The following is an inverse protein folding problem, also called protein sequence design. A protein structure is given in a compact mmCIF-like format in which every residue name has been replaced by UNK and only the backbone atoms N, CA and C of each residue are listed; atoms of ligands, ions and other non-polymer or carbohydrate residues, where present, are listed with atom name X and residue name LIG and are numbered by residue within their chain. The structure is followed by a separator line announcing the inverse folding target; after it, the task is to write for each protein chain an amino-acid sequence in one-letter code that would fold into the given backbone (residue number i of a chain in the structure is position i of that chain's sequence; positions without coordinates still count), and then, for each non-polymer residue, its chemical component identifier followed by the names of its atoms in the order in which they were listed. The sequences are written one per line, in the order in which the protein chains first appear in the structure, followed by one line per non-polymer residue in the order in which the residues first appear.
data_IF_031221309320
#
_entry.id   IF_031221309320
#
_cell.length_a   1.000
_cell.length_b   1.000
_cell.length_c   1.000
_cell.angle_alpha   90.00
_cell.angle_beta   90.00
_cell.angle_gamma   90.00
#
_symmetry.space_group_name_H-M   'P 1'
#
loop_
_entity.id
_entity.type
_entity.pdbx_description
1 polymer ?
#
# COMPACT_ATOMS: atom_id res chain seq x y z
N UNK A 1 12.78 -3.88 8.87
CA UNK A 1 11.58 -3.62 6.99
C UNK A 1 11.40 -2.26 6.66
N UNK A 2 11.92 -1.68 6.13
CA UNK A 2 11.49 -0.44 5.45
C UNK A 2 10.82 0.20 4.09
N UNK A 3 9.89 0.34 4.11
CA UNK A 3 9.06 0.91 2.89
C UNK A 3 9.05 2.01 2.62
N UNK A 4 9.62 2.84 1.86
CA UNK A 4 9.33 4.20 1.32
C UNK A 4 7.97 4.60 -0.04
N UNK A 5 7.37 5.21 0.53
CA UNK A 5 6.27 5.70 -0.75
C UNK A 5 6.58 7.45 -0.83
N UNK A 6 7.05 7.47 -2.09
CA UNK A 6 7.71 8.92 -2.28
C UNK A 6 5.93 9.37 -3.12
N UNK A 7 5.07 9.78 -2.66
CA UNK A 7 3.84 10.52 -3.24
C UNK A 7 4.04 11.50 -4.23
N UNK A 8 3.58 11.54 -5.31
CA UNK A 8 3.66 12.52 -6.26
C UNK A 8 1.79 13.38 -5.82
N UNK A 9 1.97 14.70 -6.07
CA UNK A 9 1.39 15.87 -5.44
C UNK A 9 0.20 15.72 -7.12
N UNK A 10 -0.78 15.15 -6.99
CA UNK A 10 -1.71 14.63 -7.60
C UNK A 10 -2.43 14.95 -9.00
N UNK A 11 -2.99 14.57 -9.87
CA UNK A 11 -4.01 14.37 -10.94
C UNK A 11 -4.97 14.60 -10.26
N UNK A 12 -6.41 15.29 -10.73
CA UNK A 12 -7.91 15.58 -10.18
C UNK A 12 -8.36 13.60 -10.10
N UNK A 13 -7.66 12.88 -10.77
CA UNK A 13 -7.30 11.63 -10.85
C UNK A 13 -7.29 10.62 -9.78
N UNK A 14 -6.50 11.19 -8.93
CA UNK A 14 -6.06 10.69 -7.90
C UNK A 14 -4.18 10.81 -7.67
N UNK A 15 -4.04 10.43 -6.57
CA UNK A 15 -2.25 10.68 -6.22
C UNK A 15 -1.50 9.17 -6.65
N UNK A 16 -0.94 9.57 -7.45
CA UNK A 16 -0.17 8.82 -7.93
C UNK A 16 1.53 8.44 -6.94
N UNK A 17 1.78 7.63 -6.70
CA UNK A 17 3.22 7.52 -5.94
C UNK A 17 3.99 6.34 -6.27
N UNK A 18 5.17 5.98 -5.98
CA UNK A 18 6.47 5.25 -6.12
C UNK A 18 6.68 4.68 -4.73
N UNK A 19 6.30 3.19 -4.14
CA UNK A 19 6.98 2.28 -3.60
C UNK A 19 8.06 1.86 -4.03
N UNK A 20 9.18 2.51 -2.78
CA UNK A 20 10.64 1.76 -2.90
C UNK A 20 10.37 0.27 -1.68
N UNK A 21 10.47 -0.70 -1.53
CA UNK A 21 10.71 -1.82 -0.65
C UNK A 21 11.67 -2.06 -0.26
N UNK A 22 12.35 -2.02 1.01
CA UNK A 22 14.18 -1.77 1.06
C UNK A 22 14.90 -1.40 -0.14
N UNK A 23 14.44 -0.46 -0.44
CA UNK A 23 15.21 0.79 -1.53
C UNK A 23 15.67 -0.11 -2.96
N UNK A 24 14.93 -1.14 -3.33
CA UNK A 24 15.13 -2.54 -4.17
C UNK A 24 13.89 -2.27 -5.40
N UNK A 25 12.95 -3.35 -4.51
CA UNK A 25 11.44 -3.47 -5.20
C UNK A 25 10.86 -2.06 -5.68
N UNK A 26 10.34 -2.16 -6.74
CA UNK A 26 9.49 -0.54 -6.97
C UNK A 26 8.11 -0.92 -7.80
N UNK A 27 7.84 -0.53 -6.29
CA UNK A 27 5.62 -0.74 -7.55
C UNK A 27 5.35 0.56 -7.75
N UNK A 28 4.21 0.99 -8.23
CA UNK A 28 3.70 2.42 -8.29
C UNK A 28 2.22 2.36 -7.62
N UNK A 29 1.78 3.26 -6.49
CA UNK A 29 0.97 3.17 -6.09
C UNK A 29 -0.62 4.49 -6.49
N UNK A 30 -1.64 4.45 -6.14
CA UNK A 30 -2.77 4.95 -6.44
C UNK A 30 -3.79 5.09 -5.44
N UNK A 31 -3.78 6.37 -4.88
CA UNK A 31 -4.66 7.07 -3.53
C UNK A 31 -5.59 7.73 -3.58
N UNK A 32 -6.53 7.83 -3.65
CA UNK A 32 -7.93 8.62 -3.12
C UNK A 32 -7.73 10.15 -3.32
N UNK A 33 -7.44 11.18 -4.09
CA UNK A 33 -7.38 12.60 -4.12
C UNK A 33 -7.57 12.85 -2.71
N UNK A 34 -8.89 13.18 -2.14
CA UNK A 34 -8.95 13.63 -0.83
C UNK A 34 -9.14 12.42 -0.02
N UNK A 35 -9.14 11.68 0.34
CA UNK A 35 -9.21 10.26 1.30
C UNK A 35 -8.34 9.36 1.60
N UNK A 36 -6.76 10.02 1.45
CA UNK A 36 -5.51 9.45 1.65
C UNK A 36 -4.98 10.05 2.83
N UNK A 37 -3.70 8.73 3.26
CA UNK A 37 -3.48 9.00 4.57
C UNK A 37 -2.67 10.48 4.04
N UNK A 38 -2.25 11.01 5.49
CA UNK A 38 -1.23 12.52 5.41
C UNK A 38 0.09 11.70 5.37
N UNK A 39 1.14 12.56 5.28
CA UNK A 39 2.73 12.36 4.93
C UNK A 39 2.90 11.88 6.59
N UNK A 40 3.83 10.77 6.48
CA UNK A 40 4.68 10.50 8.31
C UNK A 40 4.79 9.03 8.14
N UNK A 41 5.28 8.35 9.40
CA UNK A 41 5.27 7.40 9.86
C UNK A 41 4.15 6.57 10.08
N UNK A 42 3.99 5.20 9.44
CA UNK A 42 3.51 4.46 9.82
C UNK A 42 4.11 2.75 9.73
N UNK A 43 3.01 2.16 10.77
CA UNK A 43 3.71 0.67 11.14
C UNK A 43 2.66 0.29 9.66
N UNK A 44 3.43 -0.80 9.37
CA UNK A 44 2.43 -2.41 8.34
C UNK A 44 2.49 -3.19 9.37
N UNK A 45 1.43 -3.99 9.39
CA UNK A 45 1.02 -5.46 10.00
C UNK A 45 -0.03 -6.27 9.36
N UNK A 46 0.24 -7.59 9.10
CA UNK A 46 -0.34 -8.69 8.63
C UNK A 46 -2.09 -8.73 9.85
N UNK A 47 -3.51 -8.62 9.20
CA UNK A 47 -4.25 -9.00 9.99
C UNK A 47 -5.32 -9.31 9.14
N UNK A 48 -6.07 -9.88 10.30
CA UNK A 48 -7.56 -10.41 9.38
C UNK A 48 -8.44 -9.53 9.28
N UNK A 49 -9.15 -9.72 8.27
CA UNK A 49 -10.35 -8.63 7.88
C UNK A 49 -11.50 -9.17 7.58
N UNK A 50 -12.76 -9.50 8.15
CA UNK A 50 -13.69 -9.83 8.57
C UNK A 50 -14.89 -9.19 7.18
N UNK A 51 -14.78 -8.47 6.54
CA UNK A 51 -15.39 -7.58 5.57
C UNK A 51 -15.06 -8.17 4.48
N UNK A 52 -13.70 -8.68 4.23
CA UNK A 52 -13.29 -9.21 2.59
C UNK A 52 -13.99 -10.34 2.53
N UNK A 53 -14.12 -11.04 3.43
CA UNK A 53 -14.66 -12.30 4.08
C UNK A 53 -16.37 -13.01 2.82
N UNK A 54 -17.00 -11.64 3.44
CA UNK A 54 -18.29 -11.34 2.69
C UNK A 54 -18.71 -11.01 1.39
N UNK A 55 -18.01 -10.15 0.59
CA UNK A 55 -18.30 -9.51 -0.45
C UNK A 55 -17.31 -9.93 -1.97
N UNK A 56 -16.51 -10.62 -1.33
CA UNK A 56 -15.35 -10.49 -2.89
C UNK A 56 -14.55 -11.94 -2.51
N UNK A 57 -15.23 -13.18 -1.76
CA UNK A 57 -14.50 -14.43 -2.04
C UNK A 57 -15.55 -15.05 -2.85
N UNK A 58 -14.93 -15.76 -4.00
CA UNK A 58 -15.88 -16.80 -4.93
C UNK A 58 -14.51 -17.49 -5.23
N UNK A 59 -13.22 -17.12 -5.56
CA UNK A 59 -12.10 -17.81 -6.07
C UNK A 59 -11.14 -18.70 -4.57
N UNK A 60 -10.81 -19.28 -4.97
CA UNK A 60 -9.76 -19.85 -3.83
C UNK A 60 -8.44 -18.49 -3.69
N UNK A 61 -8.20 -18.12 -4.62
CA UNK A 61 -7.58 -16.82 -4.64
C UNK A 61 -7.68 -15.96 -2.84
N UNK A 62 -8.98 -15.73 -3.28
CA UNK A 62 -9.65 -14.96 -2.66
C UNK A 62 -9.84 -15.12 -0.55
N UNK A 63 -9.10 -16.88 -0.57
CA UNK A 63 -8.80 -17.55 0.72
C UNK A 63 -7.52 -16.68 1.52
N UNK A 64 -6.25 -16.40 0.31
CA UNK A 64 -5.22 -15.60 0.64
C UNK A 64 -5.21 -14.23 1.13
N UNK A 65 -6.39 -13.19 0.85
CA UNK A 65 -6.56 -12.19 0.76
C UNK A 65 -7.55 -11.97 2.13
N UNK A 66 -7.95 -12.98 2.85
CA UNK A 66 -8.53 -12.57 4.22
C UNK A 66 -7.57 -12.06 5.06
N UNK A 67 -6.25 -11.85 5.04
CA UNK A 67 -5.09 -11.12 5.88
C UNK A 67 -4.88 -10.00 4.95
N UNK A 68 -5.05 -8.77 5.37
CA UNK A 68 -4.21 -7.86 4.58
C UNK A 68 -3.13 -7.04 5.65
N UNK A 69 -2.77 -6.53 4.67
CA UNK A 69 -1.27 -5.67 4.73
C UNK A 69 -2.16 -4.16 5.38
N UNK A 70 -2.43 -4.34 6.55
CA UNK A 70 -2.69 -2.98 7.12
C UNK A 70 -1.83 -1.77 7.66
N UNK A 71 -2.48 -0.65 7.62
CA UNK A 71 -1.55 0.57 8.14
C UNK A 71 -1.99 1.12 9.08
N UNK A 72 -1.32 1.44 9.79
CA UNK A 72 -1.48 1.92 10.61
C UNK A 72 -0.59 3.28 11.73
N UNK A 73 -0.80 4.44 12.05
CA UNK A 73 -0.09 5.72 12.25
C UNK A 73 0.27 4.90 13.36
N UNK A 74 1.55 5.87 13.96
CA UNK A 74 2.57 4.83 14.83
C UNK A 74 1.70 5.44 16.50
N UNK A 75 1.42 5.12 17.70
CA UNK A 75 0.73 5.51 18.48
C UNK A 75 -0.49 5.34 18.61
N UNK A 76 -1.10 4.64 17.46
CA UNK A 76 -2.78 4.85 16.95
C UNK A 76 -2.85 3.48 18.44
N UNK A 77 -4.36 3.79 18.90
CA UNK A 77 -4.90 2.86 19.46
C UNK A 77 -5.22 1.68 18.70
N UNK A 78 -5.29 0.47 19.20
CA UNK A 78 -5.31 -0.73 18.83
C UNK A 78 -7.20 -1.04 18.69
N UNK A 79 -7.09 -1.18 17.23
CA UNK A 79 -9.25 -0.81 16.69
C UNK A 79 -9.56 -2.27 16.61
N UNK A 80 -10.37 -2.87 17.22
CA UNK A 80 -11.21 -3.92 17.10
C UNK A 80 -11.56 -4.85 15.70
N UNK A 81 -11.69 -3.56 14.43
CA UNK A 81 -11.93 -4.03 13.08
C UNK A 81 -11.34 -3.71 11.80
N UNK A 82 -10.47 -4.71 11.35
CA UNK A 82 -9.79 -4.29 10.14
C UNK A 82 -11.09 -3.56 9.29
N UNK A 83 -12.05 -3.19 8.70
CA UNK A 83 -12.84 -2.55 8.32
C UNK A 83 -12.43 -0.96 7.89
N UNK A 84 -12.34 0.06 8.90
CA UNK A 84 -12.11 1.19 9.12
C UNK A 84 -10.20 1.80 9.05
N UNK A 85 -10.06 0.74 8.22
CA UNK A 85 -8.38 1.17 8.65
C UNK A 85 -7.44 0.78 6.98
N UNK A 86 -7.18 2.02 6.85
CA UNK A 86 -6.45 1.94 5.69
C UNK A 86 -5.56 0.61 5.61
N UNK A 87 -4.95 0.20 3.95
CA UNK A 87 -4.33 -1.61 3.92
C UNK A 87 -4.04 -1.45 2.37
N UNK A 88 -2.90 -1.47 1.98
CA UNK A 88 -2.95 -2.14 0.74
C UNK A 88 -3.42 -2.80 0.11
N UNK A 89 -4.03 -2.52 -1.06
CA UNK A 89 -4.75 -3.29 -2.07
C UNK A 89 -4.94 -3.64 -3.44
N UNK A 90 -5.39 -4.70 -4.01
CA UNK A 90 -5.20 -4.61 -5.72
C UNK A 90 -6.68 -3.97 -6.52
N UNK A 91 -7.08 -3.14 -7.26
CA UNK A 91 -8.10 -2.45 -7.44
C UNK A 91 -7.98 -1.38 -8.78
N UNK A 92 -9.48 -1.47 -9.06
CA UNK A 92 -8.93 -0.43 -10.15
C UNK A 92 -9.64 1.27 -10.54
N UNK A 93 -8.95 1.43 -9.33
CA UNK A 93 -9.16 3.39 -9.18
C UNK A 93 -9.14 4.01 -7.80
N UNK A 94 -8.99 5.27 -7.97
CA UNK A 94 -8.49 5.36 -6.82
C UNK A 94 -9.92 6.03 -6.26
N UNK A 95 -11.04 6.30 -6.66
CA UNK A 95 -12.37 6.85 -6.50
C UNK A 95 -13.60 5.92 -5.56
N UNK A 96 -12.64 4.67 -5.76
CA UNK A 96 -13.04 3.06 -4.84
C UNK A 96 -12.51 3.16 -3.92
N UNK A 97 -11.42 3.66 -2.79
CA UNK A 97 -10.71 3.44 -2.20
C UNK A 97 -11.43 4.10 -0.72
N UNK A 98 -11.01 3.68 0.41
CA UNK A 98 -11.53 4.25 1.21
C UNK A 98 -10.98 4.44 2.52
N UNK A 99 -10.97 5.42 3.72
CA UNK A 99 -10.26 5.37 4.94
C UNK A 99 -8.57 5.29 4.78
N UNK A 100 -8.35 5.64 3.71
CA UNK A 100 -6.43 6.23 3.14
C UNK A 100 -6.14 4.92 2.54
N UNK A 101 -6.75 3.83 2.60
CA UNK A 101 -6.00 2.42 1.56
C UNK A 101 -5.43 3.04 0.05
N UNK A 102 -4.15 2.27 0.05
CA UNK A 102 -3.64 2.05 -1.27
C UNK A 102 -3.28 1.24 -2.40
N UNK A 103 -3.82 1.56 -3.57
CA UNK A 103 -3.28 0.31 -4.60
C UNK A 103 -2.12 0.33 -4.83
N UNK A 104 -1.89 -1.09 -5.32
CA UNK A 104 -0.25 -1.26 -6.08
C UNK A 104 -0.37 -1.65 -7.30
N UNK A 105 0.63 -1.67 -7.85
CA UNK A 105 0.47 -1.91 -9.54
C UNK A 105 1.30 -1.12 -10.35
N UNK A 106 1.69 -1.49 -11.54
CA UNK A 106 2.45 -1.48 -12.30
C UNK A 106 2.20 -0.08 -12.68
N UNK A 107 3.04 0.58 -13.41
CA UNK A 107 2.73 2.22 -14.26
C UNK A 107 2.00 1.95 -15.14
N UNK A 108 0.60 2.36 -15.13
CA UNK A 108 -0.19 2.88 -16.54
C UNK A 108 -0.39 3.93 -17.05
N UNK A 109 -1.61 4.19 -17.82
CA UNK A 109 -1.78 5.69 -17.73
C UNK A 109 -2.18 6.53 -16.40
N UNK A 110 -2.02 7.87 -16.94
CA UNK A 110 -2.57 8.61 -15.43
C UNK A 110 -4.12 8.40 -14.92
N UNK A 111 -3.60 8.07 -13.74
CA UNK A 111 -5.29 7.70 -12.60
C UNK A 111 -5.11 6.44 -12.84
N UNK A 112 -4.62 5.62 -13.11
CA UNK A 112 -4.86 3.94 -13.16
C UNK A 112 -3.33 3.08 -13.38
N UNK A 113 -3.51 2.33 -12.52
CA UNK A 113 -2.75 0.91 -12.82
C UNK A 113 -2.77 -0.37 -13.32
N UNK A 114 -1.54 -0.94 -13.51
CA UNK A 114 -1.74 -2.71 -14.08
C UNK A 114 -1.24 -3.40 -13.09
N UNK A 115 -1.93 -4.66 -13.80
CA UNK A 115 -1.55 -5.78 -13.28
C UNK A 115 -1.52 -5.67 -11.24
N UNK A 116 -2.77 -5.25 -11.02
CA UNK A 116 -2.62 -4.90 -9.35
C UNK A 116 -2.97 -6.30 -8.57
N UNK A 117 -3.20 -7.02 -9.05
CA UNK A 117 -3.48 -8.23 -8.47
C UNK A 117 -1.49 -8.80 -8.31
N UNK A 118 -1.19 -8.78 -9.22
CA UNK A 118 -0.06 -9.35 -9.37
C UNK A 118 1.19 -8.71 -8.46
N UNK A 119 1.09 -7.47 -8.27
CA UNK A 119 1.80 -6.49 -7.72
C UNK A 119 1.25 -6.29 -6.11
N UNK A 120 0.25 -6.98 -5.82
CA UNK A 120 -0.26 -6.94 -4.82
C UNK A 120 0.62 -8.44 -3.81
N UNK A 121 0.07 -9.43 -4.33
CA UNK A 121 0.53 -10.82 -4.23
C UNK A 121 2.17 -10.58 -3.90
N UNK A 122 2.97 -10.05 -5.40
CA UNK A 122 4.35 -10.07 -4.46
C UNK A 122 4.60 -9.14 -3.37
N UNK A 123 3.92 -7.89 -3.38
CA UNK A 123 4.11 -7.49 -2.08
C UNK A 123 3.92 -8.57 -0.76
N UNK A 124 2.63 -8.63 -0.51
CA UNK A 124 2.42 -9.87 0.49
C UNK A 124 3.25 -10.36 0.71
N UNK A 125 3.60 -11.51 -0.26
CA UNK A 125 4.90 -12.29 -0.19
C UNK A 125 6.10 -11.86 0.50
N UNK A 126 6.25 -10.55 0.19
CA UNK A 126 7.42 -10.23 0.68
C UNK A 126 7.08 -8.99 2.57
N UNK A 127 6.35 -8.96 2.71
CA UNK A 127 5.90 -8.41 3.97
C UNK A 127 5.82 -9.65 4.73
N UNK A 128 4.77 -10.84 4.18
CA UNK A 128 5.12 -12.14 5.15
C UNK A 128 5.95 -12.60 5.71
N UNK A 129 7.02 -12.70 4.32
CA UNK A 129 8.33 -13.44 4.62
C UNK A 129 9.35 -12.37 5.76
N UNK A 130 9.34 -10.79 6.18
CA UNK A 130 9.54 -10.41 6.97
C UNK A 130 9.19 -9.80 8.30
N UNK A 131 7.97 -10.54 8.62
CA UNK A 131 6.90 -10.62 9.34
C UNK A 131 7.81 -12.22 9.91
N UNK A 132 7.57 -13.10 8.99
CA UNK A 132 8.20 -14.34 9.49
C UNK A 132 9.39 -14.71 10.41
N UNK A 133 10.23 -13.44 10.14
CA UNK A 133 11.38 -13.34 10.47
C UNK A 133 11.31 -12.52 11.60
N UNK A 134 10.51 -12.02 12.70
CA UNK A 134 10.20 -10.81 13.28
C UNK A 134 10.57 -9.31 13.55
N UNK A 135 10.41 -9.09 11.94
CA UNK A 135 10.89 -7.93 11.59
C UNK A 135 9.52 -6.63 11.83
N UNK A 136 9.82 -6.06 12.22
CA UNK A 136 9.12 -4.86 12.29
C UNK A 136 8.60 -4.01 10.56
N UNK A 137 7.94 -3.87 10.22
CA UNK A 137 7.63 -2.71 8.64
C UNK A 137 7.24 -1.69 9.00
N UNK A 138 8.44 -0.65 8.80
CA UNK A 138 7.84 0.66 9.11
C UNK A 138 7.48 1.07 7.25
N UNK A 139 6.64 2.30 7.15
CA UNK A 139 5.93 2.53 5.82
C UNK A 139 6.27 4.31 6.45
N UNK A 140 7.04 4.88 5.61
CA UNK A 140 7.39 6.08 5.43
C UNK A 140 6.58 7.03 4.27
N UNK A 141 5.56 7.31 4.59
CA UNK A 141 4.94 8.25 3.61
C UNK A 141 5.32 9.89 3.05
N UNK A 142 5.90 10.27 1.89
CA UNK A 142 6.51 11.32 1.71
C UNK A 142 5.83 12.17 0.38
N UNK A 143 5.59 13.48 0.96
CA UNK A 143 4.89 14.00 -0.69
C UNK A 143 6.17 14.63 -1.52
N UNK A 144 6.25 14.87 -2.23
CA UNK A 144 7.07 15.36 -3.70
C UNK A 144 6.64 15.77 -4.39
N UNK A 145 7.48 17.52 -4.53
CA UNK A 145 6.45 18.29 -5.55
C UNK A 145 7.26 17.90 -6.86
N UNK A 146 8.46 17.24 -7.24
CA UNK A 146 8.83 16.82 -8.17
C UNK A 146 9.17 15.53 -8.53
N UNK A 147 8.98 14.84 -10.38
CA UNK A 147 8.58 13.54 -10.42
C UNK A 147 9.95 13.01 -10.20
N UNK A 148 11.17 13.05 -9.29
CA UNK A 148 12.09 12.25 -9.17
C UNK A 148 11.84 11.68 -7.88
N UNK A 149 12.10 10.29 -7.92
CA UNK A 149 12.36 10.03 -6.53
C UNK A 149 14.10 10.57 -5.85
N UNK A 150 13.85 10.74 -4.62
CA UNK A 150 15.38 10.77 -4.05
C UNK A 150 16.66 9.80 -4.50
N UNK A 151 17.81 9.99 -5.31
CA UNK A 151 18.86 8.93 -5.81
C UNK A 151 19.22 8.58 -4.19
N UNK A 152 19.16 8.82 -3.66
CA UNK A 152 19.85 8.54 -1.94
C UNK A 152 18.87 7.51 -1.12
N UNK A 153 17.95 7.42 -1.85
CA UNK A 153 16.36 6.11 -1.52
C UNK A 153 16.95 5.10 -2.59
N UNK A 154 17.49 4.94 -3.41
CA UNK A 154 17.65 3.51 -4.43
C UNK A 154 18.95 3.27 -3.92
N UNK A 155 19.08 1.92 -3.62
CA UNK A 155 20.17 0.82 -3.18
C UNK A 155 21.18 0.49 -4.01
N UNK A 156 22.16 1.93 -5.06
CA UNK A 156 22.92 1.32 -5.74
C UNK A 156 23.70 0.09 -5.20
N UNK A 157 23.68 -0.99 -6.34
CA UNK A 157 24.59 -2.48 -6.16
C UNK A 157 25.31 -2.25 -6.98
#
# INVERSE_FOLDING_TARGET
MEINLYRQIGTPWGLMGTILVEGILVYRTLEHPTHHLPAGEYKVEIMFNKNYRKKWMESPIDKELINVPMIRKKGARSIKTASRIPFFMPGNGAFTLKHGSIIIGKAGPAGLLLHTLDCYLDLYKVLEGAIGKGEEIRLIIQDIEQNEIPLSSVYLF
#
